data_IF_940940212253
#
_entry.id   IF_940940212253
#
_cell.length_a   1.000
_cell.length_b   1.000
_cell.length_c   1.000
_cell.angle_alpha   90.00
_cell.angle_beta   90.00
_cell.angle_gamma   90.00
#
_symmetry.space_group_name_H-M   'P 1'
#
loop_
_entity.id
_entity.type
_entity.pdbx_description
1 polymer ?
#
# COMPACT_ATOMS: atom_id res chain seq x y z
N UNK A 1 -9.53 7.02 -28.06
CA UNK A 1 -10.16 6.99 -26.72
C UNK A 1 -10.55 7.47 -25.55
N UNK A 2 -11.76 7.36 -26.18
CA UNK A 2 -12.68 8.59 -25.05
C UNK A 2 -12.84 7.98 -23.54
N UNK A 3 -12.50 8.87 -22.96
CA UNK A 3 -12.68 8.94 -20.97
C UNK A 3 -14.38 9.30 -21.01
N UNK A 4 -14.97 8.20 -21.61
CA UNK A 4 -15.92 7.85 -21.40
C UNK A 4 -17.00 7.42 -20.79
N UNK A 5 -17.58 7.25 -20.02
CA UNK A 5 -18.06 6.20 -18.89
C UNK A 5 -17.41 5.39 -18.29
N UNK A 6 -16.54 5.99 -16.81
CA UNK A 6 -16.92 5.15 -15.31
C UNK A 6 -18.22 5.72 -15.05
N UNK A 7 -18.92 5.21 -14.48
CA UNK A 7 -19.66 5.54 -13.56
C UNK A 7 -19.67 6.45 -12.53
N UNK A 8 -20.34 6.84 -11.64
CA UNK A 8 -19.85 7.86 -10.33
C UNK A 8 -20.13 6.59 -9.28
N UNK A 9 -20.06 5.61 -9.29
CA UNK A 9 -19.32 4.37 -8.72
C UNK A 9 -17.95 3.76 -8.63
N UNK A 10 -17.35 4.43 -9.96
CA UNK A 10 -16.34 3.70 -9.99
C UNK A 10 -14.91 4.27 -9.33
N UNK A 11 -14.71 3.30 -8.21
CA UNK A 11 -14.08 3.33 -7.36
C UNK A 11 -12.67 2.63 -7.41
N UNK A 12 -12.10 3.62 -8.03
CA UNK A 12 -10.23 3.10 -8.59
C UNK A 12 -9.59 2.40 -7.83
N UNK A 13 -9.33 1.08 -7.81
CA UNK A 13 -8.38 0.42 -6.78
C UNK A 13 -6.86 -0.02 -7.05
N UNK A 14 -5.87 0.74 -5.79
CA UNK A 14 -5.18 0.34 -5.74
C UNK A 14 -4.78 -0.52 -5.50
N UNK A 15 -3.61 -1.52 -5.53
CA UNK A 15 -3.01 -2.41 -4.54
C UNK A 15 -1.80 -2.58 -4.62
N UNK A 16 -0.94 -2.80 -3.95
CA UNK A 16 0.77 -3.34 -3.75
C UNK A 16 1.02 -4.15 -3.02
N UNK A 17 1.50 -5.61 -3.98
CA UNK A 17 1.25 -7.11 -3.17
C UNK A 17 2.70 -7.10 -2.60
N UNK A 18 3.22 -7.43 -1.50
CA UNK A 18 4.65 -7.75 -1.08
C UNK A 18 4.94 -9.09 -0.87
N UNK A 19 5.69 -9.73 -1.43
CA UNK A 19 6.18 -11.11 -1.24
C UNK A 19 6.95 -11.07 0.22
N UNK A 20 7.54 -10.30 0.52
CA UNK A 20 8.89 -10.69 1.36
C UNK A 20 8.25 -9.16 2.49
N UNK A 21 7.06 -9.72 3.45
CA UNK A 21 6.51 -9.66 4.64
C UNK A 21 7.67 -9.58 5.75
N UNK A 22 8.84 -10.21 5.81
CA UNK A 22 9.89 -10.80 6.94
C UNK A 22 10.75 -9.10 6.81
N UNK A 23 11.04 -8.83 5.48
CA UNK A 23 11.65 -6.90 5.48
C UNK A 23 10.63 -6.17 5.87
N UNK A 24 9.86 -5.86 5.54
CA UNK A 24 8.46 -5.34 5.81
C UNK A 24 8.33 -4.86 7.67
N UNK A 25 8.38 -6.16 8.15
CA UNK A 25 8.68 -6.02 9.57
C UNK A 25 9.25 -5.58 10.37
N UNK A 26 10.84 -5.98 9.53
CA UNK A 26 12.52 -5.69 9.57
C UNK A 26 12.26 -4.08 10.07
N UNK A 27 11.43 -3.24 8.69
CA UNK A 27 11.60 -2.14 8.63
C UNK A 27 10.75 -1.13 9.39
N UNK A 28 9.42 -1.91 9.66
CA UNK A 28 8.51 -1.29 11.18
C UNK A 28 9.16 -1.64 12.50
N UNK A 29 10.40 -2.39 12.11
CA UNK A 29 10.67 -2.56 13.85
C UNK A 29 9.67 -3.60 14.84
N UNK A 30 8.71 -4.21 13.81
CA UNK A 30 7.36 -4.94 14.81
C UNK A 30 7.31 -6.76 14.17
N UNK A 31 6.67 -7.45 14.96
CA UNK A 31 6.22 -8.56 14.82
C UNK A 31 5.02 -8.94 13.41
N UNK A 32 5.15 -9.66 12.63
CA UNK A 32 3.86 -10.29 12.20
C UNK A 32 2.25 -9.82 12.28
N UNK A 33 2.50 -10.10 14.07
CA UNK A 33 1.53 -9.93 14.44
C UNK A 33 0.47 -8.72 14.32
N UNK A 34 1.97 -7.62 14.90
CA UNK A 34 1.84 -5.74 15.28
C UNK A 34 1.59 -5.13 13.76
N UNK A 35 2.01 -5.90 12.65
CA UNK A 35 2.19 -5.33 11.51
C UNK A 35 1.13 -4.55 11.13
N UNK A 36 -0.15 -5.42 10.66
CA UNK A 36 -1.29 -4.91 10.86
C UNK A 36 -1.85 -3.31 11.23
N UNK A 37 -1.37 -3.35 12.76
CA UNK A 37 -1.83 -2.45 13.72
C UNK A 37 -0.78 -1.49 13.50
N UNK A 38 0.20 -1.53 13.28
CA UNK A 38 1.27 -0.84 12.74
C UNK A 38 1.18 0.35 11.14
N UNK A 39 1.18 -0.86 10.49
CA UNK A 39 0.47 0.43 9.11
C UNK A 39 -0.92 0.85 9.48
N UNK A 40 -2.16 0.16 10.00
CA UNK A 40 -3.10 1.29 10.37
C UNK A 40 -2.42 2.41 10.98
N UNK A 41 -1.94 2.46 11.99
CA UNK A 41 -1.62 3.79 12.59
C UNK A 41 -0.49 4.47 11.40
N UNK A 42 -0.10 4.16 10.93
CA UNK A 42 0.92 4.78 9.79
C UNK A 42 0.33 5.18 8.85
N UNK A 43 -0.50 4.88 8.45
CA UNK A 43 -1.32 5.30 6.72
C UNK A 43 -3.45 5.89 7.21
N UNK A 44 -3.85 4.85 8.21
CA UNK A 44 -5.00 5.81 8.38
C UNK A 44 -5.31 6.81 8.67
N UNK A 45 -6.40 7.71 7.75
CA UNK A 45 -6.68 9.00 7.83
C UNK A 45 -6.12 9.64 6.62
N UNK A 46 -4.94 9.02 5.89
CA UNK A 46 -4.18 9.58 4.61
C UNK A 46 -4.94 9.44 3.70
N UNK A 47 -5.28 10.56 2.80
CA UNK A 47 -5.76 10.29 0.94
C UNK A 47 -5.13 9.61 0.46
N UNK A 48 -3.27 10.10 1.02
CA UNK A 48 -2.26 9.46 0.50
C UNK A 48 -1.94 8.17 0.92
N UNK A 49 -2.96 7.59 1.58
CA UNK A 49 -2.17 6.17 2.52
C UNK A 49 -1.42 4.95 1.27
N UNK A 50 -1.67 4.76 0.28
CA UNK A 50 -1.01 4.30 -1.11
C UNK A 50 -0.05 4.37 -1.46
N UNK A 51 -0.12 5.90 -1.63
CA UNK A 51 1.62 6.68 -2.16
C UNK A 51 2.90 6.59 -0.74
N UNK A 52 2.30 6.85 0.54
CA UNK A 52 3.24 6.46 1.58
C UNK A 52 3.63 4.97 1.99
N UNK A 53 2.46 4.44 1.70
CA UNK A 53 2.94 2.77 1.53
C UNK A 53 3.64 2.36 0.70
N UNK A 54 3.42 2.62 -0.84
CA UNK A 54 4.53 2.64 -1.92
C UNK A 54 5.93 3.01 -1.48
N UNK A 55 5.95 4.41 -0.85
CA UNK A 55 7.39 5.25 -0.84
C UNK A 55 7.95 4.71 0.82
N UNK A 56 7.10 3.80 1.78
CA UNK A 56 7.60 2.76 2.93
C UNK A 56 8.77 1.63 1.98
N UNK A 57 8.06 1.24 0.96
CA UNK A 57 8.85 -0.30 0.59
C UNK A 57 9.73 0.36 -0.21
N UNK A 58 9.31 1.09 -0.77
CA UNK A 58 10.77 1.87 -2.13
C UNK A 58 11.86 2.39 -0.88
N UNK A 59 11.60 3.25 -0.19
CA UNK A 59 12.42 3.58 1.17
C UNK A 59 13.55 2.75 1.34
N UNK A 60 13.10 1.18 1.71
CA UNK A 60 13.46 0.07 2.33
C UNK A 60 13.78 -1.10 1.39
N UNK A 61 14.10 -0.63 0.21
CA UNK A 61 14.23 -1.38 -1.42
C UNK A 61 13.15 -2.68 -0.84
N UNK A 62 12.13 -2.47 -0.51
CA UNK A 62 11.14 -3.80 -0.58
C UNK A 62 10.21 -3.86 -2.19
N UNK A 63 10.76 -4.99 -2.73
CA UNK A 63 10.20 -5.39 -4.07
C UNK A 63 8.45 -5.91 -3.41
N UNK A 64 7.84 -4.64 -4.79
CA UNK A 64 6.36 -5.10 -4.36
C UNK A 64 5.73 -5.52 -5.83
N UNK A 65 4.47 -6.07 -6.16
CA UNK A 65 4.07 -6.15 -7.58
C UNK A 65 2.71 -4.91 -7.53
N UNK A 66 2.85 -4.14 -8.35
CA UNK A 66 1.58 -3.45 -8.30
C UNK A 66 0.42 -3.47 -9.15
N UNK A 67 -0.62 -2.79 -8.74
CA UNK A 67 -2.14 -3.32 -9.52
C UNK A 67 -2.80 -2.38 -9.63
N UNK A 68 -3.59 -1.69 -10.66
CA UNK A 68 -4.26 -0.70 -10.96
C UNK A 68 -5.74 -0.95 -11.20
N UNK A 69 -6.81 -0.93 -10.87
CA UNK A 69 -8.22 -1.89 -11.67
C UNK A 69 -9.16 -0.39 -11.57
#
# INVERSE_FOLDING_TARGET
>A
MDLQDLGSDFEYERCATVSEVGKLCESLNVTYEELPAALLLRLENQMTAFDLFTELLDDHHIQFEYFSG
#
